data_IF_706019549876
#
_entry.id   IF_706019549876
#
_cell.length_a   1.000
_cell.length_b   1.000
_cell.length_c   1.000
_cell.angle_alpha   90.00
_cell.angle_beta   90.00
_cell.angle_gamma   90.00
#
_symmetry.space_group_name_H-M   'P 1'
#
loop_
_entity.id
_entity.type
_entity.pdbx_description
1 polymer ?
#
# COMPACT_ATOMS: atom_id res chain seq x y z
N UNK A 1 51.63 7.37 -40.10
CA UNK A 1 51.00 6.00 -39.85
C UNK A 1 51.28 6.45 -38.08
N UNK A 2 50.97 6.72 -37.30
CA UNK A 2 51.17 6.29 -35.50
C UNK A 2 49.80 6.51 -35.13
N UNK A 3 49.00 7.64 -35.67
CA UNK A 3 47.85 8.64 -34.76
C UNK A 3 46.95 7.57 -35.58
N UNK A 4 47.19 7.40 -36.57
CA UNK A 4 45.25 5.92 -36.70
C UNK A 4 45.16 4.80 -36.08
N UNK A 5 45.90 4.46 -35.10
CA UNK A 5 46.12 3.16 -34.56
C UNK A 5 45.63 3.66 -32.86
N UNK A 6 45.87 5.32 -32.57
CA UNK A 6 45.04 5.22 -31.36
C UNK A 6 43.73 5.49 -31.32
N UNK A 7 43.41 6.31 -32.22
CA UNK A 7 42.09 6.22 -32.87
C UNK A 7 41.28 4.90 -33.01
N UNK A 8 41.44 4.44 -33.42
CA UNK A 8 41.07 2.66 -33.45
C UNK A 8 40.77 1.73 -32.28
N UNK A 9 41.64 2.24 -30.72
CA UNK A 9 41.72 1.63 -29.71
C UNK A 9 40.66 2.52 -28.85
N UNK A 10 40.49 3.55 -28.86
CA UNK A 10 39.37 4.79 -28.57
C UNK A 10 38.13 4.34 -28.76
N UNK A 11 37.83 3.50 -29.65
CA UNK A 11 36.27 3.28 -30.54
C UNK A 11 35.43 2.06 -29.57
N UNK A 12 36.69 1.25 -29.37
CA UNK A 12 36.36 -0.14 -28.94
C UNK A 12 35.85 -0.12 -27.04
N UNK A 13 36.15 0.92 -26.29
CA UNK A 13 35.99 1.38 -25.04
C UNK A 13 34.25 2.17 -24.87
N UNK A 14 33.81 2.01 -26.05
CA UNK A 14 32.42 3.34 -25.82
C UNK A 14 31.45 1.88 -25.53
N UNK A 15 31.39 0.83 -26.29
CA UNK A 15 30.32 -0.08 -25.97
C UNK A 15 30.27 -1.07 -25.06
N UNK A 16 30.12 -0.23 -24.16
CA UNK A 16 29.40 -0.25 -22.52
C UNK A 16 27.65 -0.52 -22.92
N UNK A 17 27.47 -1.25 -23.69
CA UNK A 17 26.02 -1.35 -23.10
C UNK A 17 25.08 -2.24 -22.23
N UNK A 18 24.47 -0.92 -21.40
CA UNK A 18 24.01 -0.92 -20.26
C UNK A 18 22.91 -2.34 -20.57
N UNK A 19 23.31 -3.84 -19.92
CA UNK A 19 22.55 -4.73 -19.72
C UNK A 19 21.68 -4.15 -18.43
N UNK A 20 20.31 -3.71 -19.15
CA UNK A 20 18.86 -3.90 -18.22
C UNK A 20 19.01 -5.14 -18.29
N UNK A 21 19.29 -5.69 -16.78
CA UNK A 21 18.86 -6.93 -16.63
C UNK A 21 17.12 -6.58 -16.06
N UNK A 22 16.27 -6.59 -17.30
CA UNK A 22 15.27 -7.28 -16.50
C UNK A 22 14.82 -8.01 -15.78
N UNK A 23 14.73 -8.36 -15.07
CA UNK A 23 15.00 -9.97 -13.57
C UNK A 23 13.31 -10.02 -13.61
N UNK A 24 12.40 -10.37 -15.00
CA UNK A 24 11.28 -11.11 -14.24
C UNK A 24 11.01 -12.08 -14.05
N UNK A 25 11.20 -12.37 -12.38
CA UNK A 25 10.88 -13.73 -11.48
C UNK A 25 9.39 -13.65 -11.50
N UNK A 26 9.11 -14.64 -12.82
CA UNK A 26 8.14 -15.41 -12.88
C UNK A 26 7.61 -16.66 -11.70
N UNK A 27 8.71 -16.44 -10.55
CA UNK A 27 8.40 -17.55 -9.62
C UNK A 27 7.63 -18.44 -9.22
N UNK A 28 6.72 -19.75 -9.70
CA UNK A 28 5.71 -20.92 -9.33
C UNK A 28 6.13 -21.42 -8.57
N UNK A 29 6.14 -21.16 -6.88
CA UNK A 29 6.44 -21.82 -5.67
C UNK A 29 4.79 -21.88 -5.32
N UNK A 30 3.88 -22.64 -5.31
CA UNK A 30 2.72 -22.47 -4.77
C UNK A 30 2.28 -21.06 -5.16
N UNK A 31 1.60 -20.65 -6.09
CA UNK A 31 1.27 -19.30 -6.46
C UNK A 31 0.38 -18.55 -5.25
N UNK A 32 1.12 -17.58 -4.90
CA UNK A 32 0.20 -16.38 -4.23
C UNK A 32 -1.44 -16.31 -4.83
N UNK A 33 -1.98 -16.27 -3.71
CA UNK A 33 -3.12 -15.32 -4.98
C UNK A 33 -3.59 -14.17 -5.18
N UNK A 34 -4.07 -14.01 -6.22
CA UNK A 34 -4.31 -12.59 -6.83
C UNK A 34 -4.22 -11.79 -6.04
N UNK A 35 -5.15 -11.88 -4.98
CA UNK A 35 -5.74 -11.24 -3.90
C UNK A 35 -4.44 -10.88 -2.95
N UNK A 36 -3.22 -11.55 -2.87
CA UNK A 36 -1.88 -11.31 -1.74
C UNK A 36 -1.10 -9.84 -1.94
N UNK A 37 -0.21 -9.45 -1.36
CA UNK A 37 0.52 -8.58 -1.21
C UNK A 37 1.60 -8.75 -3.07
N UNK A 38 1.88 -7.63 -3.57
CA UNK A 38 2.80 -7.55 -4.01
C UNK A 38 4.24 -7.75 -3.68
N UNK A 39 5.38 -8.28 -4.35
CA UNK A 39 6.68 -8.17 -3.38
C UNK A 39 7.32 -9.29 -3.03
N UNK A 40 6.25 -10.43 -2.60
CA UNK A 40 6.49 -11.14 -1.31
C UNK A 40 6.23 -12.70 -2.15
N UNK A 41 7.53 -13.46 -2.95
CA UNK A 41 7.00 -14.52 -3.62
C UNK A 41 7.48 -15.37 -2.74
N UNK A 42 8.22 -15.48 -1.46
CA UNK A 42 8.78 -16.78 -0.47
C UNK A 42 7.63 -16.67 0.78
N UNK A 43 6.61 -15.95 0.46
CA UNK A 43 5.34 -15.80 2.10
C UNK A 43 4.82 -17.27 1.95
N UNK A 44 4.85 -17.38 3.40
CA UNK A 44 4.22 -19.04 3.50
C UNK A 44 2.55 -18.77 3.86
N UNK A 45 2.89 -17.50 4.70
CA UNK A 45 1.21 -17.18 5.50
C UNK A 45 1.16 -15.62 5.67
N UNK A 46 0.17 -15.69 5.22
CA UNK A 46 -1.06 -14.23 5.53
C UNK A 46 -1.83 -14.16 6.91
N UNK A 47 -1.00 -13.26 7.45
CA UNK A 47 -2.47 -12.74 9.02
C UNK A 47 -3.07 -11.54 8.07
N UNK A 48 -4.12 -12.13 8.52
CA UNK A 48 -5.48 -11.37 8.18
C UNK A 48 -6.40 -10.63 9.05
N UNK A 49 -5.88 -9.01 9.47
CA UNK A 49 -6.14 -8.93 11.28
C UNK A 49 -7.51 -8.42 10.82
N UNK A 50 -8.27 -7.81 10.81
CA UNK A 50 -10.12 -7.93 10.36
C UNK A 50 -10.93 -9.35 10.68
N UNK A 51 -10.61 -10.19 9.70
CA UNK A 51 -11.10 -11.59 9.92
C UNK A 51 -10.68 -12.58 11.08
N UNK A 52 -9.30 -12.13 12.00
CA UNK A 52 -8.59 -12.56 13.05
C UNK A 52 -7.86 -14.01 12.19
N UNK A 53 -7.78 -13.95 10.75
CA UNK A 53 -7.67 -15.33 10.30
C UNK A 53 -6.11 -14.89 9.68
N UNK A 54 -5.25 -16.59 9.55
CA UNK A 54 -4.57 -16.58 8.23
C UNK A 54 -5.06 -17.12 7.26
N UNK A 55 -3.98 -17.25 6.39
CA UNK A 55 -4.20 -17.81 5.20
C UNK A 55 -2.88 -18.42 4.70
N UNK A 56 -2.68 -19.92 4.77
CA UNK A 56 -1.56 -20.91 3.97
C UNK A 56 -1.27 -20.27 2.77
N UNK A 57 -0.48 -19.91 2.03
CA UNK A 57 -0.07 -19.99 0.83
C UNK A 57 -0.51 -21.05 -0.02
N UNK A 58 0.46 -22.16 0.65
CA UNK A 58 1.27 -23.70 0.24
C UNK A 58 0.47 -24.31 0.28
N UNK A 59 -1.09 -24.21 1.27
CA UNK A 59 -2.10 -25.23 1.37
C UNK A 59 -3.28 -24.57 0.63
N UNK A 60 -3.65 -22.99 -0.02
CA UNK A 60 -4.50 -22.20 0.06
C UNK A 60 -5.66 -22.38 0.38
N UNK A 61 -5.39 -22.62 1.83
CA UNK A 61 -6.60 -22.51 3.05
C UNK A 61 -6.22 -21.43 3.78
N UNK A 62 -7.64 -21.02 4.49
CA UNK A 62 -7.41 -20.29 5.56
C UNK A 62 -7.57 -21.26 7.58
N UNK A 63 -7.07 -20.65 7.92
CA UNK A 63 -7.01 -20.84 9.20
C UNK A 63 -7.41 -19.90 10.46
N UNK A 64 -8.31 -20.08 11.09
CA UNK A 64 -9.13 -19.22 12.00
C UNK A 64 -9.68 -20.35 13.10
N UNK A 65 -9.72 -19.21 14.00
CA UNK A 65 -10.42 -19.91 14.97
C UNK A 65 -12.24 -19.97 15.22
N UNK A 66 -12.42 -20.73 15.46
CA UNK A 66 -13.62 -21.20 15.34
C UNK A 66 -13.96 -22.70 16.24
N UNK A 67 -15.53 -22.78 17.25
CA UNK A 67 -15.53 -24.00 17.53
C UNK A 67 -14.50 -24.15 18.60
N UNK A 68 -14.19 -23.45 18.87
CA UNK A 68 -13.27 -23.84 20.42
C UNK A 68 -11.52 -24.39 20.39
N UNK A 69 -11.51 -24.14 18.99
CA UNK A 69 -10.30 -24.82 18.17
C UNK A 69 -9.83 -23.85 16.56
N UNK A 70 -8.65 -24.40 16.73
CA UNK A 70 -8.47 -23.81 15.28
C UNK A 70 -8.66 -24.71 14.27
N UNK A 71 -9.23 -23.61 12.76
CA UNK A 71 -9.79 -24.56 12.00
C UNK A 71 -9.05 -24.39 10.46
N UNK A 72 -8.76 -25.21 10.03
CA UNK A 72 -8.42 -24.95 8.06
C UNK A 72 -9.85 -25.28 7.27
N UNK A 73 -9.20 -24.42 6.49
CA UNK A 73 -10.86 -24.22 5.54
C UNK A 73 -10.39 -23.72 4.63
N UNK A 74 -11.05 -24.51 3.61
CA UNK A 74 -11.08 -23.05 2.04
C UNK A 74 -11.39 -22.19 1.81
N UNK A 75 -12.27 -21.54 2.77
CA UNK A 75 -13.37 -20.60 3.10
C UNK A 75 -13.11 -19.82 4.54
N UNK A 76 -13.35 -18.80 4.23
CA UNK A 76 -13.65 -17.89 6.28
C UNK A 76 -14.96 -18.48 6.54
N UNK A 77 -14.89 -18.38 7.81
CA UNK A 77 -16.45 -18.39 8.27
C UNK A 77 -16.96 -17.87 8.03
N UNK A 78 -18.59 -18.56 8.32
CA UNK A 78 -19.83 -17.81 7.26
C UNK A 78 -20.22 -16.08 7.62
N UNK A 79 -19.82 -15.91 9.04
CA UNK A 79 -19.78 -14.31 9.42
C UNK A 79 -18.56 -13.13 8.59
N UNK A 80 -17.76 -13.90 8.19
CA UNK A 80 -16.83 -13.24 7.02
C UNK A 80 -16.77 -13.76 5.56
N UNK A 81 -17.89 -14.84 5.07
CA UNK A 81 -18.28 -15.13 3.70
C UNK A 81 -17.71 -14.02 2.50
N UNK A 82 -17.92 -12.55 3.46
CA UNK A 82 -18.41 -11.78 2.30
C UNK A 82 -17.09 -10.68 2.33
N UNK A 83 -15.98 -11.12 2.93
CA UNK A 83 -14.98 -10.00 3.47
C UNK A 83 -14.15 -10.25 2.23
N UNK A 84 -13.71 -9.21 1.46
CA UNK A 84 -12.61 -8.26 0.48
C UNK A 84 -11.72 -8.77 0.96
N UNK A 85 -11.10 -9.39 0.07
CA UNK A 85 -9.79 -10.53 0.12
C UNK A 85 -9.01 -8.98 -0.72
N UNK A 86 -9.33 -8.42 -1.78
CA UNK A 86 -8.39 -7.36 -2.61
C UNK A 86 -8.05 -6.49 -1.73
N UNK A 87 -9.14 -5.85 -0.99
CA UNK A 87 -9.23 -4.13 -0.07
C UNK A 87 -8.90 -4.44 0.97
N UNK A 88 -8.81 -6.12 1.74
CA UNK A 88 -8.44 -5.94 3.09
C UNK A 88 -7.00 -5.47 3.56
N UNK A 89 -6.48 -5.45 4.59
CA UNK A 89 -5.24 -5.31 4.67
C UNK A 89 -4.80 -6.77 5.46
N UNK A 90 -3.00 -6.98 4.57
CA UNK A 90 -2.79 -8.23 4.72
C UNK A 90 -1.41 -8.08 5.66
N UNK A 91 -1.30 -8.78 6.82
CA UNK A 91 0.39 -8.87 7.03
C UNK A 91 0.82 -10.39 6.50
N UNK A 92 2.27 -9.66 6.22
CA UNK A 92 3.08 -10.71 5.49
C UNK A 92 3.96 -11.60 6.70
N UNK A 93 3.92 -13.04 6.92
CA UNK A 93 4.79 -13.15 7.90
C UNK A 93 5.70 -14.14 7.13
N UNK A 94 7.03 -12.95 7.13
CA UNK A 94 8.35 -13.37 6.43
C UNK A 94 9.40 -14.90 7.36
N UNK A 95 9.36 -13.87 8.38
CA UNK A 95 10.20 -14.80 9.55
C UNK A 95 9.38 -16.03 10.25
N UNK A 96 8.25 -16.55 9.43
CA UNK A 96 7.50 -17.87 10.43
C UNK A 96 7.87 -19.08 9.95
N UNK A 97 8.44 -20.15 9.66
CA UNK A 97 8.28 -21.15 9.43
C UNK A 97 7.75 -22.37 10.45
N UNK A 98 6.77 -22.98 9.95
CA UNK A 98 6.00 -24.01 10.95
C UNK A 98 4.83 -24.43 10.12
N UNK A 99 3.92 -25.20 10.94
CA UNK A 99 2.84 -25.58 10.60
C UNK A 99 1.69 -24.69 11.13
N UNK A 100 1.85 -24.10 12.41
CA UNK A 100 0.77 -23.47 13.26
C UNK A 100 1.02 -22.40 13.61
N UNK A 101 0.99 -21.30 12.54
CA UNK A 101 0.98 -19.78 12.62
C UNK A 101 0.36 -18.96 13.87
N UNK A 102 -0.28 -19.60 14.57
CA UNK A 102 -1.58 -19.60 15.26
C UNK A 102 -0.94 -19.17 16.38
N UNK A 103 0.06 -20.15 16.74
CA UNK A 103 1.02 -20.30 18.53
C UNK A 103 1.73 -18.65 18.38
N UNK A 104 1.81 -18.25 17.43
CA UNK A 104 1.90 -16.23 17.45
C UNK A 104 0.58 -15.08 17.66
N UNK A 105 -0.44 -15.99 17.62
CA UNK A 105 -1.47 -15.37 17.56
C UNK A 105 -2.11 -14.33 18.80
N UNK A 106 -1.37 -14.71 19.95
CA UNK A 106 -1.95 -13.30 20.83
C UNK A 106 -0.94 -11.78 20.29
N UNK A 107 0.24 -12.46 20.15
CA UNK A 107 0.81 -10.75 19.75
C UNK A 107 0.37 -10.81 18.32
N UNK A 108 0.04 -11.39 17.39
CA UNK A 108 -0.35 -10.90 16.18
C UNK A 108 -1.39 -10.03 16.81
N UNK A 109 -2.59 -10.12 17.25
CA UNK A 109 -3.58 -9.75 17.42
C UNK A 109 -3.32 -8.62 18.22
N UNK A 110 -2.61 -7.99 19.16
CA UNK A 110 -2.22 -7.22 19.76
C UNK A 110 -1.30 -6.52 18.66
N UNK A 111 -0.73 -6.75 18.07
CA UNK A 111 -0.04 -5.66 17.29
C UNK A 111 -0.71 -4.91 15.72
N UNK A 112 -1.38 -6.12 15.09
CA UNK A 112 -2.16 -6.10 13.98
C UNK A 112 -3.61 -6.29 14.50
N UNK A 113 -3.95 -5.27 15.11
CA UNK A 113 -5.63 -5.55 15.45
C UNK A 113 -6.58 -5.11 14.54
N UNK A 114 -7.94 -5.29 14.72
CA UNK A 114 -8.98 -5.62 13.66
C UNK A 114 -9.03 -3.68 13.17
N UNK A 115 -9.01 -3.74 11.50
CA UNK A 115 -8.79 -2.15 11.11
C UNK A 115 -7.67 -1.89 11.35
N UNK A 116 -6.65 -2.37 11.88
CA UNK A 116 -5.39 -2.27 11.45
C UNK A 116 -4.91 -1.96 9.98
N UNK A 117 -4.18 -1.08 9.17
CA UNK A 117 -4.07 -0.61 8.13
C UNK A 117 -2.37 -0.04 8.29
N UNK A 118 -1.51 -0.56 7.54
CA UNK A 118 -0.30 -0.15 7.54
C UNK A 118 0.17 0.84 6.07
N UNK A 119 0.97 0.57 5.43
CA UNK A 119 1.17 1.26 4.36
C UNK A 119 0.27 0.39 3.37
N UNK A 120 0.24 1.41 2.30
CA UNK A 120 -0.61 0.65 1.07
C UNK A 120 -0.06 -0.74 0.11
N UNK A 121 -0.81 -1.28 0.39
CA UNK A 121 -0.28 -2.94 -0.02
C UNK A 121 -1.40 -2.87 -1.52
N UNK A 122 -0.14 -3.29 -2.85
CA UNK A 122 -0.80 -3.32 -4.15
C UNK A 122 -0.95 -5.04 -4.17
N UNK A 123 -2.16 -5.75 -4.62
CA UNK A 123 -2.33 -7.07 -5.14
C UNK A 123 -1.80 -7.28 -5.87
N UNK A 124 -1.06 -8.83 -6.50
CA UNK A 124 -0.73 -8.97 -7.17
C UNK A 124 -1.30 -9.21 -8.43
N UNK A 125 -2.70 -9.62 -8.67
CA UNK A 125 -4.17 -9.21 -9.66
C UNK A 125 -4.43 -8.04 -9.92
N UNK A 126 -3.78 -7.32 -9.13
CA UNK A 126 -4.58 -5.07 -9.38
C UNK A 126 -3.60 -4.82 -10.96
N UNK A 127 -4.39 -5.33 -11.82
CA UNK A 127 -3.09 -5.32 -13.44
C UNK A 127 -3.84 -4.00 -13.57
N UNK A 128 -3.36 -2.90 -13.01
CA UNK A 128 -3.59 -1.47 -13.75
C UNK A 128 -2.47 -1.40 -15.11
N UNK A 129 -2.29 -0.83 -16.07
CA UNK A 129 -1.24 -0.95 -17.26
C UNK A 129 -0.31 -0.22 -16.22
N UNK A 130 0.57 -0.20 -15.09
CA UNK A 130 1.89 0.54 -14.96
C UNK A 130 2.63 -0.49 -14.76
N UNK A 131 3.60 -1.05 -15.29
CA UNK A 131 4.70 -1.62 -15.29
C UNK A 131 4.82 -1.49 -13.44
N UNK A 132 4.75 -3.08 -12.48
CA UNK A 132 5.63 -2.31 -11.06
C UNK A 132 7.07 -2.66 -11.24
N UNK A 133 8.01 -1.64 -11.15
CA UNK A 133 8.74 -1.63 -10.56
C UNK A 133 9.06 -1.72 -9.29
N UNK A 134 9.39 -3.51 -8.67
CA UNK A 134 9.56 -3.40 -7.64
C UNK A 134 10.76 -2.56 -7.24
N UNK A 135 11.29 -1.69 -6.79
CA UNK A 135 12.22 -0.98 -6.44
C UNK A 135 12.62 -0.99 -4.31
N UNK A 136 13.35 -2.28 -4.15
CA UNK A 136 14.32 -2.17 -2.99
C UNK A 136 15.01 -1.79 -3.20
N UNK A 137 14.99 -0.36 -2.92
CA UNK A 137 15.83 0.27 -2.00
C UNK A 137 15.35 1.76 -1.18
N UNK A 138 16.21 1.35 -0.24
CA UNK A 138 15.66 2.02 0.98
C UNK A 138 14.92 3.62 1.19
N UNK A 139 14.01 3.48 1.44
CA UNK A 139 14.36 5.16 2.51
C UNK A 139 14.36 6.41 1.93
N UNK A 140 13.23 6.68 1.06
CA UNK A 140 12.81 8.37 0.62
C UNK A 140 11.64 8.81 1.51
N UNK A 141 11.93 9.26 2.47
CA UNK A 141 10.77 10.27 3.36
C UNK A 141 10.13 11.28 1.83
N UNK A 142 9.00 10.85 1.42
CA UNK A 142 8.44 12.22 0.88
C UNK A 142 6.51 12.08 1.97
N UNK A 143 7.43 13.22 3.20
CA UNK A 143 5.88 13.75 3.62
C UNK A 143 5.45 14.25 2.83
N UNK A 144 3.98 13.77 2.02
CA UNK A 144 3.41 15.04 1.62
C UNK A 144 2.45 15.37 2.41
N UNK A 145 2.94 16.67 3.15
CA UNK A 145 2.08 17.49 3.58
C UNK A 145 1.11 17.62 2.43
N UNK A 146 -0.55 17.71 3.13
CA UNK A 146 -1.27 18.41 2.16
C UNK A 146 -1.19 20.00 2.79
N UNK A 147 -0.72 20.41 1.70
CA UNK A 147 -0.80 22.06 1.65
C UNK A 147 -1.48 22.06 0.91
N UNK A 148 -2.78 22.46 1.85
CA UNK A 148 -3.81 23.57 1.94
C UNK A 148 -3.26 24.78 1.38
N UNK A 149 -4.33 24.79 -0.20
CA UNK A 149 -3.74 26.12 -0.62
C UNK A 149 -5.26 26.76 -0.24
N UNK A 150 -5.01 27.28 0.30
CA UNK A 150 -5.35 28.54 0.79
C UNK A 150 -4.91 29.97 -0.43
N UNK A 151 -6.06 30.05 -1.02
CA UNK A 151 -6.76 31.32 -1.85
C UNK A 151 -6.69 32.32 -1.12
N UNK A 152 -5.67 33.14 -0.60
CA UNK A 152 -5.82 34.42 0.12
C UNK A 152 -6.45 35.34 -0.40
N UNK A 153 -7.70 35.50 -0.07
CA UNK A 153 -8.71 36.78 -0.38
C UNK A 153 -7.59 38.06 0.08
N UNK A 154 -6.71 38.59 -1.52
CA UNK A 154 -6.50 39.65 -1.39
C UNK A 154 -7.55 40.95 -1.03
N UNK A 155 -7.73 41.91 -0.10
CA UNK A 155 -8.06 43.43 -0.17
C UNK A 155 -7.31 44.30 -1.45
N UNK A 156 -8.29 44.66 -2.16
CA UNK A 156 -8.64 45.75 -2.85
C UNK A 156 -9.42 46.29 -2.38
N UNK A 157 -8.94 47.91 -1.60
CA UNK A 157 -9.49 48.76 -1.23
C UNK A 157 -10.11 49.42 -2.81
N UNK A 158 -11.22 49.86 -2.87
CA UNK A 158 -11.25 51.32 -4.01
C UNK A 158 -12.82 52.03 -3.19
N UNK A 159 -11.63 53.68 -2.68
CA UNK A 159 -12.98 54.35 -2.43
C UNK A 159 -13.77 55.14 -3.66
N UNK A 160 -14.70 55.24 -3.60
CA UNK A 160 -15.47 56.05 -4.29
C UNK A 160 -17.30 56.10 -3.95
N UNK A 161 -18.19 56.37 -4.35
CA UNK A 161 -18.62 57.85 -3.18
C UNK A 161 -20.26 57.56 -3.49
N UNK A 162 -20.46 58.79 -2.19
CA UNK A 162 -21.60 59.39 -2.65
C UNK A 162 -23.54 59.33 -2.02
N UNK A 163 -23.94 59.53 -1.11
CA UNK A 163 -25.21 59.56 -1.61
C UNK A 163 -26.36 59.37 -0.36
N UNK A 164 -26.44 60.03 1.05
CA UNK A 164 -27.64 60.33 1.48
C UNK A 164 -28.53 59.10 1.31
N UNK A 165 -29.10 58.93 3.08
CA UNK A 165 -30.61 58.66 3.14
C UNK A 165 -31.14 57.75 4.49
N UNK A 166 -31.87 59.21 5.11
CA UNK A 166 -32.43 59.00 6.50
C UNK A 166 -33.13 57.98 6.96
N UNK A 167 -33.47 57.24 8.13
CA UNK A 167 -34.61 56.58 8.35
C UNK A 167 -34.28 56.65 10.21
N UNK A 168 -34.92 57.05 10.96
CA UNK A 168 -35.10 56.96 12.59
C UNK A 168 -35.84 55.64 12.39
N UNK A 169 -35.68 54.98 13.95
CA UNK A 169 -36.72 54.17 14.28
C UNK A 169 -36.04 53.15 15.76
N UNK A 170 -36.58 54.28 16.79
CA UNK A 170 -36.58 53.84 18.31
C UNK A 170 -37.47 52.47 18.64
N UNK A 171 -37.09 51.90 19.90
CA UNK A 171 -38.01 50.77 20.37
C UNK A 171 -37.25 49.58 20.71
N UNK A 172 -36.52 49.27 21.94
CA UNK A 172 -37.18 49.41 23.19
C UNK A 172 -38.14 48.39 23.45
N UNK A 173 -38.31 47.10 24.16
CA UNK A 173 -37.44 46.92 25.33
C UNK A 173 -38.07 44.96 25.63
N UNK A 174 -37.07 44.68 26.04
CA UNK A 174 -36.94 43.36 26.77
C UNK A 174 -38.46 43.40 27.99
N UNK A 175 -39.24 42.30 27.93
CA UNK A 175 -39.36 41.12 28.62
C UNK A 175 -39.40 39.84 28.23
#
# INVERSE_FOLDING_TARGET
MRTLKLIAVGIILFASSTIHAQVSVSLNIGTAPSWGPVGYAEAEYYYLPDVEAYYDVRATQFIYFGGGRWIRSRYLPNQYRNYDLYGGYKVVLNDYHGSRPYNHFKSHKVKYYRGYHGREQRNIGYNNNRRVYVNQRGNDNHRRYDNDNRREYKKHDNRNGHGNGRGNGNGRDRD
#
